data_IF_234736000044
#
_entry.id   IF_234736000044
#
_cell.length_a   1.000
_cell.length_b   1.000
_cell.length_c   1.000
_cell.angle_alpha   90.00
_cell.angle_beta   90.00
_cell.angle_gamma   90.00
#
_symmetry.space_group_name_H-M   'P 1'
#
loop_
_entity.id
_entity.type
_entity.pdbx_description
1 polymer ?
#
# COMPACT_ATOMS: atom_id res chain seq x y z
N UNK A 1 29.62 -3.92 64.09
CA UNK A 1 30.16 -2.22 64.06
C UNK A 1 30.57 -2.43 62.83
N UNK A 2 29.59 -1.22 62.58
CA UNK A 2 30.08 -0.85 61.34
C UNK A 2 31.03 0.54 60.43
N UNK A 3 31.66 -0.14 59.40
CA UNK A 3 32.15 0.97 58.66
C UNK A 3 32.11 0.66 57.28
N UNK A 4 31.59 1.53 56.74
CA UNK A 4 31.45 2.50 55.60
C UNK A 4 32.16 1.97 54.23
N UNK A 5 30.99 2.38 53.34
CA UNK A 5 31.05 3.14 52.13
C UNK A 5 31.63 3.53 51.56
N UNK A 6 32.37 3.30 50.33
CA UNK A 6 32.91 4.21 49.23
C UNK A 6 33.45 3.28 48.31
N UNK A 7 32.70 2.93 47.10
CA UNK A 7 33.52 2.98 45.49
C UNK A 7 32.43 3.29 44.34
N UNK A 8 32.36 4.79 44.47
CA UNK A 8 31.81 5.58 42.94
C UNK A 8 32.66 4.93 41.44
N UNK A 9 31.62 3.40 40.95
CA UNK A 9 31.75 3.20 39.69
C UNK A 9 31.27 4.49 39.12
N UNK A 10 32.59 4.28 37.35
CA UNK A 10 33.24 5.32 36.58
C UNK A 10 31.77 5.62 36.05
N UNK A 11 31.11 6.61 36.11
CA UNK A 11 29.94 6.83 34.84
C UNK A 11 30.39 6.81 33.56
N UNK A 12 30.02 5.44 32.67
CA UNK A 12 30.13 5.13 31.26
C UNK A 12 29.42 6.17 30.47
N UNK A 13 29.62 7.02 30.44
CA UNK A 13 29.22 8.18 29.11
C UNK A 13 28.80 7.27 27.95
N UNK A 14 28.76 6.82 27.69
CA UNK A 14 27.77 6.47 26.14
C UNK A 14 27.53 7.84 24.95
N UNK A 15 28.56 7.76 24.63
CA UNK A 15 28.14 8.85 23.21
C UNK A 15 27.56 7.98 22.39
N UNK A 16 26.32 7.78 21.89
CA UNK A 16 25.87 7.52 21.08
C UNK A 16 26.24 8.05 19.88
N UNK A 17 27.27 7.76 18.83
CA UNK A 17 27.39 8.48 17.05
C UNK A 17 25.65 8.22 16.25
N UNK A 18 24.98 9.38 16.79
CA UNK A 18 23.62 9.45 15.77
C UNK A 18 24.40 9.50 14.15
N UNK A 19 23.85 8.31 13.84
CA UNK A 19 24.29 8.10 12.44
C UNK A 19 23.05 8.20 11.11
N UNK A 20 23.07 9.51 11.40
CA UNK A 20 21.82 10.03 10.62
C UNK A 20 21.36 9.57 9.10
N UNK A 21 21.52 8.30 8.68
CA UNK A 21 20.97 7.60 7.51
C UNK A 21 19.91 8.13 7.09
N UNK A 22 20.89 9.22 5.44
CA UNK A 22 19.66 10.06 4.93
C UNK A 22 18.75 8.84 3.91
N UNK A 23 17.78 8.71 4.67
CA UNK A 23 16.34 8.19 3.58
C UNK A 23 15.94 9.18 2.30
N UNK A 24 16.71 8.34 1.70
CA UNK A 24 16.14 8.85 -0.07
C UNK A 24 14.76 8.31 -0.23
N UNK A 25 13.87 10.00 -0.37
CA UNK A 25 12.45 10.04 -0.57
C UNK A 25 12.88 9.63 -1.94
N UNK A 26 12.05 9.01 -2.67
CA UNK A 26 12.05 8.48 -4.46
C UNK A 26 11.39 9.58 -5.03
N UNK A 27 12.22 10.55 -5.75
CA UNK A 27 11.74 11.90 -6.51
C UNK A 27 10.61 11.33 -7.45
N UNK A 28 8.94 11.60 -6.95
CA UNK A 28 7.80 11.88 -8.11
C UNK A 28 8.35 12.11 -8.91
N UNK A 29 8.52 11.84 -10.36
CA UNK A 29 8.21 12.39 -11.07
C UNK A 29 6.72 12.70 -12.23
N UNK A 30 6.81 14.27 -12.30
CA UNK A 30 5.62 14.67 -12.87
C UNK A 30 5.01 13.70 -13.96
N UNK A 31 5.73 13.26 -15.25
CA UNK A 31 4.80 12.15 -15.77
C UNK A 31 4.02 10.77 -15.28
N UNK A 32 4.90 10.18 -13.98
CA UNK A 32 4.49 9.82 -12.92
C UNK A 32 3.16 9.58 -12.54
N UNK A 33 2.62 11.04 -12.60
CA UNK A 33 1.92 11.89 -11.66
C UNK A 33 0.47 11.80 -12.83
N UNK A 34 1.06 12.31 -13.69
CA UNK A 34 0.13 12.60 -15.07
C UNK A 34 -0.42 11.14 -15.75
N UNK A 35 0.39 9.88 -15.92
CA UNK A 35 0.06 8.71 -15.82
C UNK A 35 -0.56 8.10 -15.22
N UNK A 36 -0.53 8.19 -13.87
CA UNK A 36 -1.94 8.02 -12.88
C UNK A 36 -3.02 8.44 -12.95
N UNK A 37 -2.99 9.93 -13.02
CA UNK A 37 -4.32 10.39 -13.59
C UNK A 37 -5.15 10.11 -14.91
N UNK A 38 -4.42 9.95 -15.54
CA UNK A 38 -4.91 9.39 -17.08
C UNK A 38 -5.48 7.94 -17.21
N UNK A 39 -4.61 7.34 -16.47
CA UNK A 39 -4.33 5.70 -17.23
C UNK A 39 -4.90 5.35 -15.95
N UNK A 40 -4.74 5.35 -14.34
CA UNK A 40 -5.25 4.44 -13.63
C UNK A 40 -6.42 5.27 -12.61
N UNK A 41 -6.28 6.70 -12.20
CA UNK A 41 -7.75 6.89 -11.61
C UNK A 41 -9.03 6.94 -12.57
N UNK A 42 -8.90 6.81 -13.90
CA UNK A 42 -10.32 6.65 -14.54
C UNK A 42 -11.05 5.42 -14.22
N UNK A 43 -9.84 3.94 -14.28
CA UNK A 43 -10.62 2.84 -14.12
C UNK A 43 -10.66 2.84 -12.35
N UNK A 44 -10.16 2.92 -12.11
CA UNK A 44 -10.55 3.36 -10.21
C UNK A 44 -12.30 3.62 -9.88
N UNK A 45 -12.17 4.79 -10.50
CA UNK A 45 -13.07 5.55 -9.95
C UNK A 45 -14.52 4.79 -10.91
N UNK A 46 -14.75 4.37 -12.71
CA UNK A 46 -15.18 3.18 -12.91
C UNK A 46 -15.72 2.08 -12.82
N UNK A 47 -14.67 1.67 -12.17
CA UNK A 47 -14.84 -0.09 -11.59
C UNK A 47 -14.72 -0.50 -10.34
N UNK A 48 -14.18 0.25 -9.47
CA UNK A 48 -13.37 0.25 -7.97
C UNK A 48 -14.17 0.91 -7.04
N UNK A 49 -14.49 2.35 -7.02
CA UNK A 49 -14.54 3.20 -6.11
C UNK A 49 -16.36 3.02 -5.94
N UNK A 50 -16.90 2.66 -6.69
CA UNK A 50 -18.60 2.33 -5.92
C UNK A 50 -18.62 1.32 -4.67
N UNK A 51 -17.38 0.27 -4.92
CA UNK A 51 -17.67 -0.39 -3.32
C UNK A 51 -16.25 -0.61 -2.90
N UNK A 52 -15.14 0.39 -3.14
CA UNK A 52 -13.97 0.28 -1.87
C UNK A 52 -13.15 1.25 -2.08
N UNK A 53 -14.45 2.64 -1.82
CA UNK A 53 -13.82 3.90 -1.33
C UNK A 53 -14.27 4.57 -0.04
N UNK A 54 -14.26 5.39 0.33
CA UNK A 54 -14.59 5.58 1.33
C UNK A 54 -15.71 6.39 1.72
N UNK A 55 -16.15 6.81 0.01
CA UNK A 55 -17.48 7.07 -0.21
C UNK A 55 -18.32 5.85 -0.88
N UNK A 56 -18.15 4.84 -0.57
CA UNK A 56 -18.96 3.59 -0.95
C UNK A 56 -20.11 3.24 -0.40
N UNK A 57 -21.62 3.22 -0.96
CA UNK A 57 -22.97 2.93 -0.18
C UNK A 57 -22.31 1.90 0.54
N UNK A 58 -21.77 0.71 0.12
CA UNK A 58 -21.27 -0.39 0.82
C UNK A 58 -19.70 -0.81 0.62
N UNK A 59 -18.91 -0.46 1.88
CA UNK A 59 -17.64 -1.03 1.70
C UNK A 59 -17.69 -2.33 1.58
N UNK A 60 -16.57 -2.88 0.91
CA UNK A 60 -16.36 -4.23 0.76
C UNK A 60 -15.05 -4.59 1.20
N UNK A 61 -15.15 -5.77 1.43
CA UNK A 61 -13.54 -6.37 1.92
C UNK A 61 -12.52 -5.99 3.56
N UNK A 62 -13.61 -4.41 3.91
CA UNK A 62 -12.90 -3.27 4.47
C UNK A 62 -11.53 -2.38 3.71
N UNK A 63 -11.85 -2.97 2.40
CA UNK A 63 -11.05 -2.20 1.37
C UNK A 63 -11.01 -0.67 0.85
N UNK A 64 -10.22 0.14 0.77
CA UNK A 64 -9.97 1.58 0.57
C UNK A 64 -9.10 1.57 -0.46
N UNK A 65 -9.55 1.79 -1.58
CA UNK A 65 -8.70 1.81 -3.23
C UNK A 65 -8.26 3.70 -3.19
N UNK A 66 -8.78 4.04 -2.85
CA UNK A 66 -8.51 5.69 -2.71
C UNK A 66 -7.77 6.18 -1.99
N UNK A 67 -7.27 5.99 -0.80
CA UNK A 67 -6.25 6.35 -0.35
C UNK A 67 -4.99 5.71 -0.01
N UNK A 68 -3.65 6.24 -0.15
CA UNK A 68 -2.49 5.05 -0.18
C UNK A 68 -2.66 4.74 1.45
N UNK A 69 -2.69 5.14 2.16
CA UNK A 69 -2.86 4.11 3.35
C UNK A 69 -3.48 3.02 3.41
N UNK A 70 -4.94 3.59 2.61
CA UNK A 70 -6.09 2.26 2.28
C UNK A 70 -5.17 0.93 1.73
N UNK A 71 -4.46 1.58 0.36
CA UNK A 71 -3.54 0.14 -0.59
C UNK A 71 -2.86 -0.74 0.22
N UNK A 72 -2.26 0.34 1.07
CA UNK A 72 -0.81 -0.23 1.71
C UNK A 72 -1.33 -1.50 2.96
N UNK A 73 -2.07 -0.78 3.62
CA UNK A 73 -2.99 -1.56 4.55
C UNK A 73 -3.71 -3.14 4.33
N UNK A 74 -4.10 -2.68 3.08
CA UNK A 74 -5.43 -3.43 2.45
C UNK A 74 -6.58 -3.63 3.26
N UNK A 75 -7.50 -4.71 3.34
CA UNK A 75 -8.69 -4.92 3.95
C UNK A 75 -8.66 -5.91 4.82
N UNK A 76 -9.92 -6.74 4.85
CA UNK A 76 -10.41 -7.54 5.76
C UNK A 76 -9.27 -9.12 4.98
N UNK A 77 -8.47 -9.02 3.83
CA UNK A 77 -8.19 -10.11 4.35
C UNK A 77 -5.87 -10.07 4.38
N UNK A 78 -6.11 -9.00 5.28
CA UNK A 78 -5.00 -9.24 6.23
C UNK A 78 -3.71 -8.91 5.50
N UNK A 79 -3.62 -8.53 3.91
CA UNK A 79 -2.82 -8.38 3.23
C UNK A 79 -2.38 -7.20 2.21
N UNK A 80 -1.31 -6.54 1.90
CA UNK A 80 -1.85 -4.76 0.77
C UNK A 80 -2.41 -5.17 -0.15
N UNK A 81 -3.71 -4.35 -0.77
CA UNK A 81 -4.11 -4.63 -2.09
C UNK A 81 -2.79 -4.14 -3.35
N UNK A 82 -1.60 -3.03 -2.62
CA UNK A 82 -0.79 -2.76 -3.71
C UNK A 82 0.59 -2.95 -2.86
N UNK A 83 1.55 -3.85 -2.96
CA UNK A 83 2.96 -3.66 -2.57
C UNK A 83 3.94 -3.09 -3.67
N UNK A 84 4.64 -1.69 -3.35
CA UNK A 84 4.61 -0.67 -3.74
C UNK A 84 6.30 -1.43 -5.01
N UNK A 85 6.58 -1.43 -6.19
CA UNK A 85 7.39 -2.11 -6.81
C UNK A 85 7.15 -3.44 -6.73
N UNK A 86 6.44 -3.97 -6.42
CA UNK A 86 6.03 -5.41 -6.76
C UNK A 86 4.50 -6.32 -6.80
N UNK A 87 4.29 -5.78 -8.08
CA UNK A 87 2.92 -6.39 -8.51
C UNK A 87 2.53 -7.27 -8.74
N UNK A 88 3.55 -8.52 -8.16
CA UNK A 88 3.03 -10.04 -8.24
C UNK A 88 2.79 -10.22 -7.11
N UNK A 89 3.42 -9.47 -5.87
CA UNK A 89 3.05 -9.78 -4.38
C UNK A 89 1.81 -8.52 -4.31
N UNK A 90 1.31 -7.94 -5.34
CA UNK A 90 0.20 -7.12 -4.51
C UNK A 90 -1.10 -7.85 -5.22
N UNK A 91 -1.94 -7.51 -4.05
CA UNK A 91 -3.54 -8.57 -4.30
C UNK A 91 -4.30 -7.62 -5.14
N UNK A 92 -4.24 -6.60 -5.14
CA UNK A 92 -5.24 -5.89 -6.37
C UNK A 92 -4.75 -6.79 -7.70
N UNK A 93 -3.55 -7.04 -7.82
CA UNK A 93 -3.15 -7.78 -9.04
C UNK A 93 -3.29 -8.84 -9.58
N UNK A 94 -3.11 -9.72 -8.54
CA UNK A 94 -4.10 -10.98 -8.63
C UNK A 94 -5.81 -10.78 -8.86
N UNK A 95 -6.47 -10.25 -8.12
CA UNK A 95 -7.87 -10.03 -8.62
C UNK A 95 -8.02 -9.31 -9.33
N UNK A 96 -7.46 -8.37 -10.44
CA UNK A 96 -7.85 -7.69 -11.47
C UNK A 96 -7.29 -8.59 -12.60
N UNK A 97 -6.40 -9.80 -12.27
CA UNK A 97 -5.71 -10.58 -14.15
C UNK A 97 -6.66 -11.45 -13.60
N UNK A 98 -7.83 -11.83 -12.59
CA UNK A 98 -8.33 -13.19 -12.31
C UNK A 98 -7.71 -14.20 -12.38
N UNK A 99 -6.70 -14.18 -11.68
CA UNK A 99 -5.80 -15.58 -11.41
C UNK A 99 -6.21 -16.29 -10.16
N UNK A 100 -7.54 -16.06 -9.54
CA UNK A 100 -7.84 -16.56 -8.51
C UNK A 100 -9.28 -16.31 -8.52
N UNK A 101 -9.80 -17.59 -8.55
CA UNK A 101 -11.81 -17.72 -8.99
C UNK A 101 -12.57 -16.67 -7.55
N UNK A 102 -11.88 -17.23 -6.08
CA UNK A 102 -12.48 -16.66 -5.34
C UNK A 102 -11.95 -14.91 -5.25
N UNK A 103 -11.35 -14.10 -5.92
CA UNK A 103 -10.87 -12.97 -6.03
C UNK A 103 -11.05 -11.89 -6.97
N UNK A 104 -12.28 -12.33 -7.75
CA UNK A 104 -11.90 -11.94 -9.18
C UNK A 104 -12.54 -10.21 -9.12
N UNK A 105 -12.04 -9.74 -9.27
CA UNK A 105 -12.39 -7.99 -9.47
C UNK A 105 -12.07 -7.27 -10.62
N UNK A 106 -12.99 -6.26 -11.01
CA UNK A 106 -14.28 -6.06 -10.26
C UNK A 106 -15.20 -6.87 -11.14
N UNK A 107 -16.23 -7.74 -10.39
CA UNK A 107 -17.29 -8.82 -10.43
C UNK A 107 -18.12 -8.47 -11.47
N UNK A 108 -18.65 -9.67 -12.51
CA UNK A 108 -19.08 -9.48 -13.78
C UNK A 108 -20.38 -8.46 -14.00
N UNK A 109 -21.44 -8.73 -12.69
CA UNK A 109 -22.21 -7.70 -12.15
C UNK A 109 -22.06 -6.20 -12.59
N UNK A 110 -20.43 -5.85 -12.11
CA UNK A 110 -20.07 -4.34 -11.89
C UNK A 110 -18.94 -4.18 -13.13
N UNK A 111 -19.20 -4.55 -13.87
CA UNK A 111 -18.64 -3.98 -15.58
C UNK A 111 -17.49 -5.58 -15.74
N UNK A 112 -16.92 -6.54 -15.03
CA UNK A 112 -16.42 -7.76 -15.45
C UNK A 112 -14.76 -7.27 -15.46
N UNK A 113 -13.99 -8.29 -15.92
CA UNK A 113 -12.41 -8.26 -16.22
C UNK A 113 -12.40 -6.94 -16.72
N UNK A 114 -10.99 -6.12 -16.52
CA UNK A 114 -10.54 -5.25 -17.31
C UNK A 114 -9.96 -5.59 -18.76
N UNK A 115 -9.64 -4.57 -19.29
CA UNK A 115 -9.01 -5.13 -20.80
C UNK A 115 -7.54 -4.90 -20.37
N UNK A 116 -6.92 -6.05 -21.27
CA UNK A 116 -6.06 -6.27 -20.95
C UNK A 116 -4.88 -5.20 -21.26
N UNK A 117 -5.27 -4.12 -21.89
CA UNK A 117 -4.72 -2.93 -21.93
C UNK A 117 -4.60 -2.21 -20.34
N UNK A 118 -5.81 -2.18 -19.46
CA UNK A 118 -6.07 -1.50 -18.49
C UNK A 118 -5.16 -2.08 -17.37
N UNK A 119 -5.26 -3.65 -17.30
CA UNK A 119 -4.51 -4.76 -16.58
C UNK A 119 -3.01 -3.98 -17.02
N UNK A 120 -2.47 -4.05 -17.93
CA UNK A 120 -1.32 -3.67 -18.30
C UNK A 120 -0.88 -2.51 -17.72
N UNK A 121 -1.21 -0.95 -17.60
CA UNK A 121 -1.33 0.24 -16.96
C UNK A 121 -1.22 -0.38 -15.39
N UNK A 122 -1.40 -1.64 -14.58
CA UNK A 122 -1.54 -1.34 -12.96
C UNK A 122 -0.12 -1.65 -12.93
N UNK A 123 0.59 -2.64 -13.63
CA UNK A 123 1.80 -3.59 -13.57
C UNK A 123 3.23 -2.80 -14.37
N UNK A 124 2.83 -1.63 -15.09
CA UNK A 124 4.44 -0.73 -15.43
C UNK A 124 5.52 -0.01 -14.49
#
# INVERSE_FOLDING_TARGET
>A
MFRSDLKFGPRLTFAALASTALVSAAEFKSGDYEFFEKKIRPVLVEHCYKCHSASAEKLKGDLLLDSREGVLKGGESGKPAIVPGHADRSRLIEAIRYTNDDLQMPPKKAGGKLSGEQIGDFVV
#
